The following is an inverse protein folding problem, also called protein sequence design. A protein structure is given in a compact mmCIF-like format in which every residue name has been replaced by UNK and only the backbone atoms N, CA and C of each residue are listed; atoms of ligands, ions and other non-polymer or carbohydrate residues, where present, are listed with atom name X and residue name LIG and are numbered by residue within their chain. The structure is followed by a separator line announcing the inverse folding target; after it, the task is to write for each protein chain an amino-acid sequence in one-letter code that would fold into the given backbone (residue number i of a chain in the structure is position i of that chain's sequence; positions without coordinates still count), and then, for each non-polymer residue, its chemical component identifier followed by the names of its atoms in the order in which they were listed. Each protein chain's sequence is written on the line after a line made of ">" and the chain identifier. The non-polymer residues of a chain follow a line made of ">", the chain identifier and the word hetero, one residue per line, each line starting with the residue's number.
data_IF_586345378331
#
_entry.id   IF_586345378331
#
_cell.length_a   1.000
_cell.length_b   1.000
_cell.length_c   1.000
_cell.angle_alpha   90.00
_cell.angle_beta   90.00
_cell.angle_gamma   90.00
#
_symmetry.space_group_name_H-M   'P 1'
#
loop_
_entity.id
_entity.type
_entity.pdbx_description
1 polymer ?
#
# COMPACT_ATOMS: atom_id res chain seq x y z
N UNK A 1 -25.04 38.95 46.31
CA UNK A 1 -25.99 37.42 45.29
C UNK A 1 -24.31 36.70 44.74
N UNK A 2 -23.94 35.41 44.98
CA UNK A 2 -23.13 34.84 44.97
C UNK A 2 -23.90 33.87 43.59
N UNK A 3 -23.68 34.31 42.31
CA UNK A 3 -24.00 33.31 41.22
C UNK A 3 -23.55 32.04 40.84
N UNK A 4 -23.55 31.43 41.01
CA UNK A 4 -23.19 29.66 41.34
C UNK A 4 -22.85 29.77 39.23
N UNK A 5 -21.77 29.66 39.50
CA UNK A 5 -21.01 28.89 38.08
C UNK A 5 -22.34 28.11 37.62
N UNK A 6 -22.62 27.83 36.47
CA UNK A 6 -23.45 26.54 36.26
C UNK A 6 -22.37 25.33 36.08
N UNK A 7 -22.91 24.65 37.05
CA UNK A 7 -22.19 23.14 37.11
C UNK A 7 -21.93 22.33 35.65
N UNK A 8 -20.75 22.77 35.66
CA UNK A 8 -20.29 21.48 34.11
C UNK A 8 -21.33 20.86 33.89
N UNK A 9 -21.65 20.58 32.72
CA UNK A 9 -22.54 19.66 32.08
C UNK A 9 -21.68 18.56 32.14
N UNK A 10 -21.76 17.61 33.35
CA UNK A 10 -20.97 15.99 32.43
C UNK A 10 -21.73 15.42 31.56
N UNK A 11 -21.16 15.72 30.40
CA UNK A 11 -21.52 15.62 28.74
C UNK A 11 -20.59 14.52 28.40
N UNK A 12 -20.09 13.94 29.85
CA UNK A 12 -18.85 12.40 29.36
C UNK A 12 -19.80 11.13 28.69
N UNK A 13 -19.51 10.60 27.90
CA UNK A 13 -20.04 9.49 27.72
C UNK A 13 -19.56 8.09 28.45
N UNK A 14 -20.23 7.44 29.00
CA UNK A 14 -19.63 6.80 30.14
C UNK A 14 -19.48 5.26 29.40
N UNK A 15 -18.77 4.66 30.04
CA UNK A 15 -18.63 3.15 29.59
C UNK A 15 -19.14 2.35 30.08
N UNK A 16 -20.72 1.47 29.39
CA UNK A 16 -21.16 0.95 29.88
C UNK A 16 -21.36 -0.39 29.98
N UNK A 17 -19.87 -0.64 29.18
CA UNK A 17 -20.03 -2.66 28.77
C UNK A 17 -18.39 -2.54 28.58
N UNK A 18 -17.32 -3.38 28.74
CA UNK A 18 -16.02 -4.18 27.94
C UNK A 18 -16.29 -5.79 27.39
N UNK A 19 -15.93 -5.89 26.56
CA UNK A 19 -15.97 -7.40 26.29
C UNK A 19 -14.52 -7.59 25.58
N UNK A 20 -13.86 -8.35 25.65
CA UNK A 20 -12.62 -8.93 25.28
C UNK A 20 -12.63 -10.06 24.37
N UNK A 21 -12.24 -10.03 23.19
CA UNK A 21 -12.50 -11.18 22.37
C UNK A 21 -11.20 -12.00 22.11
N UNK A 22 -11.47 -12.90 21.59
CA UNK A 22 -10.46 -13.76 21.35
C UNK A 22 -9.00 -13.70 20.92
N UNK A 23 -9.25 -12.17 19.39
CA UNK A 23 -8.38 -11.88 19.02
C UNK A 23 -7.22 -10.64 19.41
N UNK A 24 -7.33 -11.00 20.64
CA UNK A 24 -6.86 -9.66 21.76
C UNK A 24 -8.11 -8.54 21.22
N UNK A 25 -8.91 -8.08 20.57
CA UNK A 25 -10.10 -7.03 20.08
C UNK A 25 -10.57 -6.64 21.55
N UNK A 26 -11.17 -5.38 21.70
CA UNK A 26 -11.97 -5.15 22.88
C UNK A 26 -13.13 -4.10 22.09
N UNK A 27 -14.26 -4.77 22.78
CA UNK A 27 -15.43 -3.90 22.36
C UNK A 27 -15.99 -3.38 23.42
N UNK A 28 -15.64 -1.95 23.23
CA UNK A 28 -15.90 -1.27 24.03
C UNK A 28 -17.46 -0.22 23.73
N UNK A 29 -18.64 -0.44 24.75
CA UNK A 29 -19.60 -0.06 24.68
C UNK A 29 -19.70 1.44 25.65
N UNK A 30 -20.37 2.39 25.15
CA UNK A 30 -20.33 3.87 25.03
C UNK A 30 -21.69 4.28 25.24
N UNK A 31 -22.13 5.43 26.33
CA UNK A 31 -23.72 5.00 26.46
C UNK A 31 -23.88 6.93 27.11
N UNK A 32 -24.69 7.18 26.28
CA UNK A 32 -25.15 8.71 26.57
C UNK A 32 -26.73 8.93 26.51
N UNK A 33 -27.77 8.92 27.00
CA UNK A 33 -29.09 9.18 27.45
C UNK A 33 -29.87 9.04 26.67
N UNK A 34 -29.36 7.41 26.76
CA UNK A 34 -30.22 5.92 26.10
C UNK A 34 -29.84 6.09 24.89
N UNK A 35 -28.50 6.57 24.26
CA UNK A 35 -27.76 6.26 22.52
C UNK A 35 -26.55 5.56 23.49
N UNK A 36 -26.41 4.59 22.68
CA UNK A 36 -25.28 3.29 22.86
C UNK A 36 -25.01 3.11 21.92
N UNK A 37 -23.37 3.20 21.22
CA UNK A 37 -22.60 2.91 20.32
C UNK A 37 -21.76 2.04 20.83
N UNK A 38 -21.25 0.84 19.92
CA UNK A 38 -19.76 0.06 20.12
C UNK A 38 -18.49 0.52 19.54
N UNK A 39 -17.76 -0.13 20.30
CA UNK A 39 -16.35 0.59 19.38
C UNK A 39 -15.11 -0.65 19.67
N UNK A 40 -15.17 -1.36 18.89
CA UNK A 40 -14.00 -1.86 18.33
C UNK A 40 -12.85 -1.42 18.37
N UNK A 41 -11.88 -1.93 19.56
CA UNK A 41 -10.03 -1.35 19.30
C UNK A 41 -9.51 -2.41 19.37
N UNK A 42 -8.40 -2.64 19.68
CA UNK A 42 -7.14 -3.26 20.23
C UNK A 42 -7.12 -2.97 21.58
N UNK A 43 -6.24 -3.67 22.39
CA UNK A 43 -5.42 -3.14 23.95
C UNK A 43 -4.21 -1.92 23.96
N UNK A 44 -3.83 -1.83 22.41
CA UNK A 44 -3.23 -1.02 22.08
C UNK A 44 -3.90 0.48 21.55
N UNK A 45 -2.98 2.03 21.34
CA UNK A 45 -3.81 2.97 21.34
C UNK A 45 -3.91 2.67 19.65
N UNK A 46 -4.86 3.55 18.83
CA UNK A 46 -4.80 4.26 17.74
C UNK A 46 -3.57 4.67 16.82
N UNK A 47 -2.75 5.26 17.82
CA UNK A 47 -1.27 5.87 17.27
C UNK A 47 -0.54 4.69 17.31
N UNK A 48 -0.44 3.53 17.81
CA UNK A 48 0.77 2.54 17.85
C UNK A 48 0.58 1.87 16.94
N UNK A 49 -0.61 1.32 16.56
CA UNK A 49 -1.27 0.63 15.77
C UNK A 49 -1.76 0.52 14.49
N UNK A 50 -1.85 2.26 14.00
CA UNK A 50 -1.89 3.03 12.44
C UNK A 50 -1.72 4.08 12.26
N UNK A 51 -0.73 4.85 13.06
CA UNK A 51 -0.32 6.01 12.45
C UNK A 51 1.14 5.96 13.27
N UNK A 52 2.13 6.33 14.20
CA UNK A 52 3.44 6.28 14.03
C UNK A 52 3.93 4.74 14.46
N UNK A 53 3.31 4.21 15.15
CA UNK A 53 3.57 2.71 14.74
C UNK A 53 2.16 2.00 13.32
N UNK A 54 3.02 0.83 13.32
CA UNK A 54 1.77 0.56 12.04
C UNK A 54 2.15 -1.51 12.98
N UNK A 55 0.61 -2.23 13.03
CA UNK A 55 0.70 -3.27 13.35
C UNK A 55 -0.54 -3.81 12.45
N UNK A 56 0.13 -4.08 11.16
CA UNK A 56 -0.87 -5.01 10.02
C UNK A 56 -1.98 -5.87 10.73
N UNK A 57 -1.63 -7.00 12.00
CA UNK A 57 -2.48 -8.19 12.50
C UNK A 57 -3.68 -7.04 12.66
N UNK A 58 -3.32 -6.40 13.86
CA UNK A 58 -4.29 -5.63 14.51
C UNK A 58 -5.58 -4.40 13.91
N UNK A 59 -4.75 -3.77 12.64
CA UNK A 59 -5.21 -3.18 11.97
C UNK A 59 -6.55 -4.18 10.81
N UNK A 60 -6.06 -5.30 10.47
CA UNK A 60 -7.30 -6.29 9.90
C UNK A 60 -7.91 -6.67 10.12
N UNK A 61 -7.45 -7.09 11.72
CA UNK A 61 -8.78 -7.32 12.40
C UNK A 61 -9.44 -6.84 12.96
N UNK A 62 -9.18 -5.46 12.95
CA UNK A 62 -10.18 -4.54 13.27
C UNK A 62 -11.08 -4.21 12.66
N UNK A 63 -10.70 -3.79 10.84
CA UNK A 63 -11.56 -3.63 9.81
C UNK A 63 -12.62 -4.83 9.47
N UNK A 64 -11.58 -6.18 9.52
CA UNK A 64 -12.64 -7.33 8.89
C UNK A 64 -13.87 -7.42 10.52
N UNK A 65 -14.00 -6.95 11.83
CA UNK A 65 -14.85 -7.48 12.68
C UNK A 65 -15.81 -6.66 12.04
N UNK A 66 -16.98 -7.72 12.20
CA UNK A 66 -18.50 -7.46 12.48
C UNK A 66 -18.77 -6.38 12.98
N UNK A 67 -18.50 -6.70 14.15
CA UNK A 67 -18.69 -4.92 15.45
C UNK A 67 -18.57 -3.45 15.00
N UNK A 68 -19.26 -2.58 14.92
CA UNK A 68 -19.74 -1.08 14.61
C UNK A 68 -18.83 -0.46 14.94
N UNK A 69 -18.08 0.28 14.91
CA UNK A 69 -17.24 1.15 15.33
C UNK A 69 -17.74 2.99 14.92
N UNK A 70 -17.12 3.37 15.75
CA UNK A 70 -17.45 5.08 15.43
C UNK A 70 -16.87 5.52 14.15
N UNK A 71 -17.78 6.75 13.78
CA UNK A 71 -17.70 7.31 12.65
C UNK A 71 -16.48 7.64 12.15
N UNK A 72 -15.79 7.19 11.17
CA UNK A 72 -14.03 7.76 10.67
C UNK A 72 -13.26 6.64 10.99
N UNK A 73 -13.22 5.76 12.13
CA UNK A 73 -12.43 5.06 12.53
C UNK A 73 -11.85 3.89 11.55
N UNK A 74 -13.08 3.04 10.68
CA UNK A 74 -12.40 2.01 9.86
C UNK A 74 -11.73 2.70 8.73
N UNK A 75 -12.27 3.98 8.06
CA UNK A 75 -11.98 4.71 7.54
C UNK A 75 -10.46 4.91 7.38
N UNK A 76 -10.19 5.13 8.77
CA UNK A 76 -8.80 5.74 9.37
C UNK A 76 -7.83 4.57 8.80
N UNK A 77 -8.48 3.34 9.60
CA UNK A 77 -7.55 1.99 9.69
C UNK A 77 -7.77 1.70 7.85
N UNK A 78 -8.37 1.74 6.95
CA UNK A 78 -8.12 1.45 5.89
C UNK A 78 -7.04 2.73 5.28
N UNK A 79 -6.91 3.77 5.54
CA UNK A 79 -6.20 4.29 5.19
C UNK A 79 -4.94 4.62 5.30
N UNK A 80 -4.28 3.86 6.81
CA UNK A 80 -3.54 3.48 7.49
C UNK A 80 -2.88 2.26 6.69
N UNK A 81 -3.57 0.92 6.35
CA UNK A 81 -3.71 -0.04 5.24
C UNK A 81 -2.94 0.31 4.34
N UNK A 82 -3.68 1.30 3.46
CA UNK A 82 -3.32 1.23 1.91
C UNK A 82 -2.16 2.46 2.15
N UNK A 83 -2.65 3.15 2.82
CA UNK A 83 -1.14 3.86 2.72
C UNK A 83 0.37 2.92 3.21
N UNK A 84 0.51 2.50 4.02
CA UNK A 84 1.07 1.49 4.59
C UNK A 84 1.70 0.40 3.38
N UNK A 85 0.94 -0.05 2.40
CA UNK A 85 0.98 -0.60 1.33
C UNK A 85 1.67 -0.36 0.06
N UNK A 86 1.33 1.14 -0.46
CA UNK A 86 1.83 2.80 -1.18
C UNK A 86 3.21 2.91 -0.38
N UNK A 87 3.78 2.86 0.26
CA UNK A 87 4.63 4.17 0.97
C UNK A 87 6.27 3.13 0.73
N UNK A 88 6.83 3.22 0.53
CA UNK A 88 8.12 3.05 0.51
C UNK A 88 9.48 3.50 1.26
N UNK A 89 9.35 3.23 2.63
CA UNK A 89 10.62 3.97 3.55
C UNK A 89 10.48 5.11 4.09
N UNK A 90 9.73 5.74 3.69
CA UNK A 90 8.83 6.81 3.97
C UNK A 90 7.48 6.52 4.26
N UNK A 91 6.81 5.08 4.40
CA UNK A 91 6.16 4.08 5.16
C UNK A 91 5.48 5.18 6.14
N UNK A 92 6.04 5.47 7.02
CA UNK A 92 5.35 6.19 8.28
C UNK A 92 4.22 7.79 7.48
N UNK A 93 5.76 8.51 6.83
CA UNK A 93 4.92 9.90 6.44
C UNK A 93 3.70 9.72 5.56
N UNK A 94 4.13 8.42 4.54
CA UNK A 94 2.75 8.69 3.49
C UNK A 94 1.25 7.78 4.17
N UNK A 95 1.54 6.89 5.12
CA UNK A 95 0.60 6.10 6.12
C UNK A 95 -0.09 7.43 6.65
N UNK A 96 0.60 8.72 7.57
CA UNK A 96 0.47 9.45 8.18
C UNK A 96 -0.32 10.39 7.71
N UNK A 97 -0.18 11.08 6.56
CA UNK A 97 -0.76 11.58 5.71
C UNK A 97 -2.35 11.57 5.36
N UNK A 98 -2.11 9.41 5.19
CA UNK A 98 -3.12 9.08 4.20
C UNK A 98 -4.25 9.04 5.76
N UNK A 99 -3.80 8.77 6.62
CA UNK A 99 -4.81 8.59 7.94
C UNK A 99 -5.41 10.20 8.03
N UNK A 100 -4.44 11.22 8.23
CA UNK A 100 -5.31 12.65 8.36
C UNK A 100 -5.87 12.95 7.71
N UNK A 101 -5.79 12.30 6.14
CA UNK A 101 -6.65 13.41 5.23
C UNK A 101 -7.94 12.10 5.29
N UNK A 102 -8.02 10.79 5.84
CA UNK A 102 -9.22 10.49 6.43
C UNK A 102 -10.07 11.12 7.12
N UNK A 103 -9.86 11.47 8.36
CA UNK A 103 -9.39 11.97 9.58
C UNK A 103 -10.37 13.37 9.20
N UNK A 104 -9.97 14.22 8.31
CA UNK A 104 -9.82 15.16 7.56
C UNK A 104 -11.22 15.17 7.26
N UNK A 105 -11.05 14.58 6.17
CA UNK A 105 -12.65 14.14 5.74
C UNK A 105 -13.82 14.07 6.42
N UNK A 106 -13.63 13.18 7.43
CA UNK A 106 -14.62 12.84 8.38
C UNK A 106 -14.90 13.64 9.02
N UNK A 107 -14.29 14.94 9.52
CA UNK A 107 -14.70 16.15 10.41
C UNK A 107 -15.39 16.96 9.10
N UNK A 108 -14.87 17.40 8.00
CA UNK A 108 -15.73 18.14 6.87
C UNK A 108 -16.97 17.89 6.71
N UNK A 109 -17.32 15.88 6.63
CA UNK A 109 -18.59 15.68 6.56
C UNK A 109 -19.73 16.01 7.67
N UNK A 110 -18.70 15.90 8.93
CA UNK A 110 -19.60 16.04 10.20
C UNK A 110 -20.00 17.29 10.11
N UNK A 111 -19.33 18.77 9.69
CA UNK A 111 -19.40 19.60 9.41
C UNK A 111 -20.66 20.19 8.65
N UNK A 112 -20.06 19.49 7.48
CA UNK A 112 -21.57 19.69 6.16
C UNK A 112 -23.02 19.56 6.70
N UNK A 113 -23.03 18.38 7.35
CA UNK A 113 -23.87 17.56 7.84
C UNK A 113 -24.66 18.91 8.91
N UNK A 114 -24.15 19.36 9.72
CA UNK A 114 -24.56 19.97 10.42
C UNK A 114 -24.70 21.63 9.86
N UNK A 115 -24.05 21.92 8.96
CA UNK A 115 -24.67 23.39 7.55
C UNK A 115 -25.89 22.85 7.03
N UNK A 116 -26.08 21.83 6.97
CA UNK A 116 -27.42 22.08 5.79
C UNK A 116 -28.76 22.05 6.62
N UNK A 117 -28.54 21.73 8.18
CA UNK A 117 -30.29 22.08 8.95
C UNK A 117 -30.27 23.24 9.34
N UNK A 118 -31.47 23.76 8.88
CA UNK A 118 -31.86 25.13 8.87
C UNK A 118 -32.05 25.34 10.45
N UNK A 119 -31.11 26.65 10.72
CA UNK A 119 -30.69 27.23 12.00
C UNK A 119 -31.84 27.25 12.28
N UNK A 120 -32.41 26.67 13.59
CA UNK A 120 -33.66 27.31 14.54
C UNK A 120 -33.00 28.52 14.74
N UNK A 121 -33.11 29.87 14.87
CA UNK A 121 -33.01 31.61 15.25
C UNK A 121 -32.22 31.70 16.75
N UNK A 122 -32.77 30.39 17.35
CA UNK A 122 -31.92 30.29 19.00
C UNK A 122 -30.94 30.05 19.06
N UNK A 123 -30.04 29.24 17.90
CA UNK A 123 -28.48 28.89 18.10
C UNK A 123 -27.42 30.20 17.47
N UNK A 124 -28.29 31.03 16.96
CA UNK A 124 -26.96 32.16 16.39
C UNK A 124 -26.25 32.65 17.44
N UNK A 125 -26.56 32.46 18.55
CA UNK A 125 -25.96 32.88 19.41
C UNK A 125 -23.99 32.01 20.27
N UNK A 126 -24.31 30.88 19.41
CA UNK A 126 -23.40 29.63 19.81
C UNK A 126 -22.10 30.09 18.55
N UNK A 127 -21.60 30.78 19.07
CA UNK A 127 -19.85 31.09 17.88
C UNK A 127 -19.24 30.43 17.67
N UNK A 128 -19.54 28.74 17.49
CA UNK A 128 -18.76 27.69 17.77
C UNK A 128 -19.74 26.81 16.91
N UNK A 129 -19.18 26.29 16.05
CA UNK A 129 -20.52 25.28 15.67
C UNK A 129 -20.02 23.97 16.62
N UNK A 130 -20.80 23.47 17.00
CA UNK A 130 -21.23 22.32 17.78
C UNK A 130 -20.36 21.62 17.51
N UNK A 131 -19.74 20.90 18.09
CA UNK A 131 -18.75 19.74 17.93
C UNK A 131 -19.31 18.61 17.80
N UNK A 132 -20.42 18.38 17.59
CA UNK A 132 -21.48 17.57 18.28
C UNK A 132 -22.05 16.50 17.68
N UNK A 133 -22.11 15.77 16.17
CA UNK A 133 -22.24 14.60 15.64
C UNK A 133 -21.36 13.94 15.54
N UNK A 134 -19.89 14.24 15.74
CA UNK A 134 -18.80 13.38 16.45
C UNK A 134 -18.84 12.32 17.69
N UNK A 135 -18.56 11.13 18.16
CA UNK A 135 -18.61 10.74 19.21
C UNK A 135 -17.55 11.40 19.93
N UNK A 136 -17.40 11.29 21.27
CA UNK A 136 -16.11 11.86 22.01
C UNK A 136 -14.62 10.71 21.79
N UNK A 137 -14.98 9.38 21.44
CA UNK A 137 -14.28 8.48 20.80
C UNK A 137 -13.92 8.97 20.00
N UNK A 138 -14.25 9.79 18.98
CA UNK A 138 -13.24 9.55 17.48
C UNK A 138 -12.25 11.02 18.05
N UNK A 139 -12.69 11.74 18.97
CA UNK A 139 -11.20 12.74 19.93
C UNK A 139 -10.78 12.37 20.16
N UNK A 140 -11.06 11.08 20.95
CA UNK A 140 -9.81 10.27 21.62
C UNK A 140 -9.33 9.88 21.19
N UNK A 141 -9.37 9.05 20.52
CA UNK A 141 -8.78 8.31 19.47
C UNK A 141 -8.28 8.31 18.37
N UNK A 142 -8.84 9.53 17.33
CA UNK A 142 -8.18 9.51 16.43
C UNK A 142 -7.53 11.03 16.05
N UNK A 143 -8.75 11.99 16.08
CA UNK A 143 -8.51 13.50 15.97
C UNK A 143 -7.30 14.49 17.27
N UNK A 144 -7.41 14.11 18.56
CA UNK A 144 -6.35 14.61 19.13
C UNK A 144 -4.64 13.98 19.14
N UNK A 145 -4.63 12.00 19.16
CA UNK A 145 -3.48 11.49 19.17
C UNK A 145 -2.94 11.74 17.83
N UNK A 146 -3.36 12.43 16.63
CA UNK A 146 -2.85 12.57 15.26
C UNK A 146 -2.41 13.90 15.19
N UNK A 147 -2.04 14.63 16.48
CA UNK A 147 -1.89 16.22 16.84
C UNK A 147 -2.99 17.24 16.13
N UNK A 148 -4.29 16.78 16.07
CA UNK A 148 -5.16 17.45 15.98
C UNK A 148 -5.62 18.02 14.83
N UNK A 149 -5.84 19.30 14.34
CA UNK A 149 -6.12 20.85 13.66
C UNK A 149 -4.54 20.94 13.11
N UNK A 150 -3.66 21.18 13.70
CA UNK A 150 -2.65 21.55 13.77
C UNK A 150 -1.74 20.96 12.69
N UNK A 151 -1.76 19.29 12.89
CA UNK A 151 -1.29 18.30 12.04
C UNK A 151 -2.25 18.21 10.64
N UNK A 152 -3.24 18.41 10.64
CA UNK A 152 -4.35 18.28 9.58
C UNK A 152 -3.84 18.97 8.59
N UNK A 153 -3.42 20.34 8.74
CA UNK A 153 -3.24 22.01 8.13
C UNK A 153 -2.07 21.81 7.44
N UNK A 154 -1.33 20.93 8.23
CA UNK A 154 0.16 20.55 7.57
C UNK A 154 0.67 19.56 6.59
N UNK A 155 -0.75 18.76 6.76
CA UNK A 155 -0.64 17.47 5.69
C UNK A 155 -0.86 17.93 4.26
N UNK A 156 -0.08 17.66 3.29
CA UNK A 156 -0.32 18.34 1.62
C UNK A 156 -2.01 17.83 1.61
N UNK A 157 -2.30 18.86 0.97
CA UNK A 157 -3.74 18.85 0.66
C UNK A 157 -4.06 17.69 0.19
N UNK A 158 -5.35 17.38 -0.22
CA UNK A 158 -5.86 15.74 -0.96
C UNK A 158 -5.35 16.22 -2.54
N UNK A 159 -5.20 17.05 -3.34
CA UNK A 159 -4.36 17.73 -4.22
C UNK A 159 -3.12 16.79 -4.42
N UNK A 160 -2.21 17.38 -3.46
CA UNK A 160 -0.78 17.43 -3.77
C UNK A 160 -0.69 15.85 -3.51
N UNK A 161 -1.49 15.30 -2.39
CA UNK A 161 -0.77 13.55 -2.25
C UNK A 161 -1.24 12.90 -3.44
N UNK A 162 -2.73 12.88 -4.09
CA UNK A 162 -2.55 12.93 -5.73
C UNK A 162 -1.70 13.00 -6.66
N UNK A 163 -1.20 13.93 -6.43
CA UNK A 163 0.23 14.19 -7.28
C UNK A 163 1.45 13.10 -7.16
N UNK A 164 1.67 13.11 -5.53
CA UNK A 164 2.44 11.96 -5.55
C UNK A 164 2.01 10.85 -5.78
N UNK A 165 0.91 10.02 -5.80
CA UNK A 165 0.14 9.06 -5.69
C UNK A 165 0.39 8.98 -7.24
N UNK A 166 0.18 9.69 -7.95
CA UNK A 166 0.25 9.17 -9.76
C UNK A 166 1.57 9.36 -10.12
N UNK A 167 2.34 9.34 -9.31
CA UNK A 167 4.15 9.30 -10.06
C UNK A 167 4.57 8.43 -9.18
N UNK A 168 3.78 7.85 -8.11
CA UNK A 168 3.71 6.58 -7.80
C UNK A 168 3.20 5.02 -8.62
N UNK A 169 2.18 5.51 -9.14
CA UNK A 169 1.48 4.51 -10.23
C UNK A 169 2.63 4.13 -11.08
N UNK A 170 3.50 4.59 -11.77
CA UNK A 170 4.04 4.42 -12.74
C UNK A 170 4.83 3.17 -12.20
N UNK A 171 5.31 3.13 -10.88
CA UNK A 171 6.62 2.44 -9.80
C UNK A 171 5.74 1.44 -9.68
N UNK A 172 4.41 1.40 -9.25
CA UNK A 172 3.08 0.33 -8.43
C UNK A 172 3.09 -0.61 -10.20
N UNK A 173 2.78 -0.10 -10.68
CA UNK A 173 2.61 -1.03 -11.97
C UNK A 173 3.73 -1.71 -12.37
N UNK A 174 5.14 -1.30 -12.42
CA UNK A 174 6.18 -1.91 -12.52
C UNK A 174 6.78 -2.98 -11.31
N UNK A 175 6.11 -2.95 -9.85
CA UNK A 175 6.08 -4.22 -9.34
C UNK A 175 5.32 -5.34 -9.56
N UNK A 176 3.93 -4.30 -9.98
CA UNK A 176 2.72 -5.50 -10.42
C UNK A 176 3.06 -6.70 -11.51
N UNK A 177 3.96 -6.20 -12.58
CA UNK A 177 4.57 -6.37 -13.77
C UNK A 177 5.31 -7.53 -13.13
N UNK A 178 6.44 -7.19 -12.27
CA UNK A 178 7.45 -8.40 -12.09
C UNK A 178 6.98 -9.61 -11.01
N UNK A 179 5.28 -9.53 -10.33
CA UNK A 179 4.45 -10.03 -9.11
C UNK A 179 3.74 -11.10 -10.89
N UNK A 180 3.25 -10.61 -11.70
CA UNK A 180 2.49 -11.28 -12.60
C UNK A 180 3.54 -12.14 -13.09
N UNK A 181 4.80 -11.76 -13.68
CA UNK A 181 5.72 -12.69 -13.86
C UNK A 181 6.19 -13.95 -13.21
N UNK A 182 6.43 -13.25 -12.30
CA UNK A 182 6.79 -14.48 -11.12
C UNK A 182 5.34 -15.59 -10.68
N UNK A 183 4.32 -15.09 -10.97
CA UNK A 183 3.24 -16.37 -10.64
C UNK A 183 2.93 -17.12 -12.25
N UNK A 184 3.53 -16.50 -13.50
CA UNK A 184 3.56 -17.33 -14.20
C UNK A 184 4.43 -18.17 -14.70
N UNK A 185 5.73 -17.65 -14.25
CA UNK A 185 6.56 -18.54 -13.82
C UNK A 185 6.52 -19.98 -13.17
N UNK A 186 6.01 -19.20 -11.81
CA UNK A 186 5.53 -20.10 -10.62
C UNK A 186 4.42 -21.57 -11.53
N UNK A 187 3.42 -21.03 -12.35
CA UNK A 187 2.59 -21.62 -12.94
C UNK A 187 3.18 -22.81 -13.88
N UNK A 188 4.09 -22.15 -14.89
CA UNK A 188 4.86 -23.00 -15.72
C UNK A 188 5.86 -23.79 -15.56
N UNK A 189 6.48 -23.60 -13.95
CA UNK A 189 7.60 -24.71 -13.28
C UNK A 189 6.58 -25.68 -12.66
N UNK A 190 5.24 -25.73 -12.26
CA UNK A 190 4.65 -26.98 -12.59
C UNK A 190 4.40 -27.77 -13.30
N UNK A 191 4.14 -27.37 -14.51
CA UNK A 191 3.95 -27.60 -16.09
C UNK A 191 5.20 -28.81 -16.35
N UNK A 192 6.58 -27.80 -15.95
CA UNK A 192 7.76 -28.51 -17.09
C UNK A 192 9.16 -28.13 -16.06
N UNK A 193 9.51 -29.18 -16.02
CA UNK A 193 11.22 -28.97 -14.62
C UNK A 193 12.67 -28.60 -15.61
N UNK A 194 12.11 -27.89 -16.84
CA UNK A 194 13.64 -27.48 -17.37
C UNK A 194 13.15 -25.90 -17.29
N UNK A 195 12.50 -25.30 -16.34
CA UNK A 195 12.82 -23.46 -16.22
C UNK A 195 14.07 -23.18 -15.21
N UNK A 196 14.66 -22.40 -15.54
CA UNK A 196 15.65 -21.57 -14.87
C UNK A 196 15.29 -21.27 -13.39
N UNK A 197 16.00 -20.91 -12.25
CA UNK A 197 15.06 -20.21 -11.06
C UNK A 197 15.43 -18.68 -11.59
N UNK A 198 14.25 -17.85 -10.87
CA UNK A 198 13.88 -16.65 -10.51
C UNK A 198 15.06 -16.11 -10.04
N UNK A 199 15.08 -14.93 -10.75
CA UNK A 199 16.33 -13.85 -10.63
C UNK A 199 15.74 -12.26 -10.97
N UNK A 200 15.77 -11.62 -9.48
CA UNK A 200 15.10 -10.00 -10.29
C UNK A 200 15.76 -9.68 -11.18
N UNK A 201 16.68 -9.30 -11.40
CA UNK A 201 17.46 -8.68 -12.61
C UNK A 201 16.72 -9.15 -13.44
N UNK A 202 17.24 -10.84 -13.99
CA UNK A 202 16.16 -11.47 -15.16
C UNK A 202 14.41 -10.75 -15.35
N UNK A 203 13.86 -11.01 -14.20
CA UNK A 203 12.59 -10.40 -14.54
C UNK A 203 12.35 -9.21 -14.72
N UNK A 204 13.43 -8.10 -13.94
CA UNK A 204 13.10 -6.84 -14.47
C UNK A 204 13.26 -6.39 -15.98
N UNK A 205 14.01 -6.87 -16.45
CA UNK A 205 14.30 -6.84 -17.94
C UNK A 205 13.66 -7.51 -18.91
N UNK A 206 12.84 -8.79 -18.31
CA UNK A 206 11.56 -9.22 -19.01
C UNK A 206 10.41 -8.24 -19.23
N UNK A 207 10.41 -7.99 -17.58
CA UNK A 207 8.73 -6.68 -17.66
C UNK A 207 9.51 -5.55 -18.42
N UNK A 208 10.20 -4.83 -18.79
CA UNK A 208 10.97 -4.21 -19.32
C UNK A 208 9.90 -4.29 -20.82
N UNK A 209 10.57 -6.00 -21.42
CA UNK A 209 10.62 -6.18 -22.31
C UNK A 209 9.00 -6.12 -23.05
N UNK A 210 8.11 -7.01 -22.05
CA UNK A 210 6.90 -6.75 -21.90
C UNK A 210 5.78 -5.89 -21.94
N UNK A 211 6.67 -4.95 -21.44
CA UNK A 211 6.34 -3.24 -21.84
C UNK A 211 6.45 -2.63 -22.64
N UNK A 212 7.34 -2.90 -23.19
CA UNK A 212 7.75 -2.21 -25.03
C UNK A 212 6.87 -2.97 -26.20
N UNK A 213 6.65 -4.33 -25.86
CA UNK A 213 5.99 -5.16 -26.75
C UNK A 213 4.20 -4.25 -26.57
N UNK A 214 3.97 -4.23 -25.56
CA UNK A 214 2.32 -3.80 -25.39
C UNK A 214 2.30 -1.98 -25.18
N UNK A 215 2.95 -1.69 -25.03
CA UNK A 215 2.94 0.01 -24.75
C UNK A 215 3.66 0.76 -25.99
N UNK A 216 4.82 0.05 -26.47
CA UNK A 216 5.57 1.09 -27.76
C UNK A 216 6.29 1.92 -27.01
N UNK A 217 6.06 3.18 -27.89
CA UNK A 217 7.01 4.17 -27.21
C UNK A 217 6.05 4.83 -26.12
N UNK A 218 5.25 5.20 -26.01
CA UNK A 218 3.96 5.47 -24.72
C UNK A 218 4.47 5.06 -23.50
N UNK A 219 5.68 4.60 -23.18
CA UNK A 219 5.87 3.98 -21.98
C UNK A 219 6.73 5.26 -20.84
N UNK A 220 6.39 4.77 -19.74
CA UNK A 220 6.94 6.03 -18.84
C UNK A 220 8.40 5.38 -18.51
N UNK A 221 9.59 6.35 -18.13
CA UNK A 221 11.01 6.55 -18.23
C UNK A 221 11.39 5.47 -17.25
N UNK A 222 11.47 4.52 -17.59
CA UNK A 222 11.38 3.23 -15.92
C UNK A 222 13.03 3.22 -15.93
N UNK A 223 13.63 3.94 -16.94
CA UNK A 223 15.34 4.41 -16.88
C UNK A 223 15.92 4.07 -14.98
N UNK A 224 15.72 4.65 -14.42
CA UNK A 224 15.40 4.99 -12.97
C UNK A 224 15.02 4.30 -12.17
N UNK A 225 14.46 2.61 -12.40
CA UNK A 225 13.48 1.77 -12.03
C UNK A 225 14.90 0.92 -11.18
N UNK A 226 15.50 1.07 -9.85
CA UNK A 226 16.43 0.36 -9.27
C UNK A 226 15.71 -0.98 -8.81
N UNK A 227 16.24 -2.30 -8.60
CA UNK A 227 16.35 -3.65 -7.75
C UNK A 227 16.54 -2.77 -6.29
N UNK A 228 17.13 -1.52 -6.08
CA UNK A 228 16.58 -1.19 -4.59
C UNK A 228 14.80 -0.86 -4.05
N UNK A 229 14.49 -0.50 -5.73
CA UNK A 229 12.99 0.04 -5.42
C UNK A 229 12.28 -0.93 -4.97
N UNK A 230 12.16 -2.42 -5.33
CA UNK A 230 11.44 -3.65 -5.22
C UNK A 230 11.15 -4.06 -3.94
N UNK A 231 12.98 -3.98 -3.18
CA UNK A 231 13.31 -3.96 -1.91
C UNK A 231 12.68 -3.20 -0.87
N UNK A 232 11.96 -1.96 -1.35
CA UNK A 232 11.12 -1.16 -0.30
C UNK A 232 9.64 -1.47 0.01
N UNK A 233 9.30 -2.52 -1.12
CA UNK A 233 8.15 -3.28 -1.04
C UNK A 233 7.75 -4.81 -1.09
N UNK A 234 9.02 -5.43 -0.41
CA UNK A 234 8.97 -6.41 -0.10
C UNK A 234 7.58 -7.18 0.69
N UNK A 235 7.46 -6.69 1.53
CA UNK A 235 6.46 -6.72 2.57
C UNK A 235 4.75 -6.25 2.19
N UNK A 236 4.48 -5.67 1.42
CA UNK A 236 3.42 -5.30 0.31
C UNK A 236 3.34 -5.42 -0.92
N UNK A 237 4.52 -6.34 -1.51
CA UNK A 237 4.10 -7.01 -3.01
C UNK A 237 3.15 -7.66 -2.56
N UNK A 238 2.25 -8.66 -1.98
CA UNK A 238 1.71 -9.88 -2.03
C UNK A 238 0.21 -9.01 -1.90
N UNK A 239 -0.30 -7.83 -1.37
CA UNK A 239 -0.90 -6.91 -1.36
C UNK A 239 -1.63 -6.12 -1.93
N UNK A 240 -0.04 -5.70 -2.37
CA UNK A 240 -0.26 -4.40 -4.24
C UNK A 240 -0.34 -5.47 -4.70
N UNK A 241 -0.03 -6.56 -5.25
CA UNK A 241 -0.32 -7.63 -6.26
C UNK A 241 -1.78 -8.17 -6.35
N UNK A 242 -2.34 -8.53 -5.43
CA UNK A 242 -3.36 -8.96 -5.08
C UNK A 242 -4.51 -7.62 -5.16
N UNK A 243 -4.03 -6.30 -5.25
CA UNK A 243 -5.02 -5.23 -5.14
C UNK A 243 -5.33 -4.87 -6.65
N UNK A 244 -4.31 -5.32 -7.58
CA UNK A 244 -4.46 -4.96 -8.79
C UNK A 244 -5.08 -5.80 -9.60
N UNK A 245 -4.90 -6.76 -9.25
CA UNK A 245 -5.77 -8.26 -10.17
C UNK A 245 -7.44 -8.49 -9.34
N UNK A 246 -7.67 -7.86 -8.57
CA UNK A 246 -9.13 -6.97 -8.16
C UNK A 246 -9.60 -5.67 -8.85
N UNK A 247 -11.26 -6.23 -9.59
CA UNK A 247 -11.54 -5.42 -10.30
C UNK A 247 -12.50 -4.21 -9.22
N UNK A 248 -12.72 -2.56 -9.46
CA UNK A 248 -13.21 -2.32 -8.55
C UNK A 248 -14.52 -1.85 -9.53
N UNK A 249 -14.25 -1.26 -10.96
CA UNK A 249 -14.67 -1.02 -11.60
C UNK A 249 -14.78 -1.27 -12.88
N UNK A 250 -15.12 -1.41 -14.39
CA UNK A 250 -15.41 -2.08 -15.41
C UNK A 250 -13.66 -1.32 -15.97
N UNK A 251 -13.43 -0.02 -15.45
CA UNK A 251 -11.70 0.63 -16.13
C UNK A 251 -10.65 0.23 -14.75
N UNK A 252 -11.39 0.06 -13.63
CA UNK A 252 -10.40 0.68 -12.35
C UNK A 252 -10.04 -0.88 -11.69
N UNK A 253 -9.17 -1.31 -11.07
CA UNK A 253 -8.65 -2.01 -10.57
C UNK A 253 -8.77 -1.50 -8.81
N UNK A 254 -8.61 -2.49 -8.13
CA UNK A 254 -8.96 -1.85 -6.39
C UNK A 254 -7.65 -1.07 -5.80
N UNK A 255 -6.40 -1.83 -6.47
CA UNK A 255 -5.59 -1.32 -6.37
C UNK A 255 -5.47 0.86 -7.57
N UNK A 256 -5.78 0.94 -8.55
CA UNK A 256 -6.18 1.93 -9.13
C UNK A 256 -6.96 3.19 -8.33
N UNK A 257 -8.43 2.13 -7.83
CA UNK A 257 -8.91 2.83 -6.67
C UNK A 257 -8.22 3.43 -5.26
N UNK A 258 -7.38 2.56 -4.71
CA UNK A 258 -6.34 3.24 -3.45
C UNK A 258 -5.57 3.97 -4.10
N UNK A 259 -4.88 4.03 -4.84
CA UNK A 259 -3.76 5.02 -5.75
C UNK A 259 -4.91 6.27 -5.67
N UNK A 260 -6.14 6.03 -6.07
CA UNK A 260 -6.52 7.80 -6.19
C UNK A 260 -7.55 8.18 -4.55
N UNK A 261 -6.79 7.55 -3.63
CA UNK A 261 -7.11 7.90 -2.23
C UNK A 261 -8.56 7.74 -2.04
N UNK A 262 -9.06 6.62 -2.94
CA UNK A 262 -10.45 5.90 -2.29
C UNK A 262 -10.20 5.07 -1.23
N UNK A 263 -9.66 5.02 -0.48
CA UNK A 263 -9.42 3.95 0.66
C UNK A 263 -10.70 2.82 1.03
N UNK A 264 -11.67 3.78 1.45
CA UNK A 264 -13.04 3.03 1.63
C UNK A 264 -13.07 1.84 0.85
N UNK A 265 -12.64 2.00 -0.49
CA UNK A 265 -13.04 1.05 -1.31
C UNK A 265 -12.79 -0.38 -0.85
N UNK A 266 -11.89 -0.66 0.03
CA UNK A 266 -11.51 -2.35 0.55
C UNK A 266 -12.41 -2.52 1.58
N UNK A 267 -13.24 -1.24 2.29
CA UNK A 267 -14.27 -1.59 3.04
C UNK A 267 -15.78 -2.39 2.61
N UNK A 268 -15.74 -2.06 1.53
CA UNK A 268 -17.15 -3.16 0.64
C UNK A 268 -17.10 -4.33 1.25
N UNK A 269 -18.05 -4.93 1.36
CA UNK A 269 -18.37 -6.03 1.22
C UNK A 269 -17.66 -7.09 0.63
N UNK A 270 -17.06 -8.04 1.69
CA UNK A 270 -15.96 -8.46 1.14
C UNK A 270 -14.85 -8.83 0.48
N UNK A 271 -14.55 -7.42 -0.17
CA UNK A 271 -13.16 -7.23 -0.72
C UNK A 271 -12.19 -6.96 0.17
N UNK A 272 -11.70 -7.12 1.31
CA UNK A 272 -10.50 -7.00 2.52
C UNK A 272 -10.20 -8.58 2.48
N UNK A 273 -11.63 -9.53 2.43
CA UNK A 273 -11.49 -10.82 3.07
C UNK A 273 -10.48 -11.43 1.84
N UNK A 274 -11.58 -11.03 0.61
CA UNK A 274 -10.66 -11.48 -0.94
C UNK A 274 -9.49 -10.71 -1.05
N UNK A 275 -9.14 -9.72 -0.56
CA UNK A 275 -7.87 -9.37 -1.13
C UNK A 275 -6.56 -9.92 -0.12
N UNK A 276 -6.73 -10.02 1.25
CA UNK A 276 -5.85 -10.73 2.14
C UNK A 276 -6.11 -12.08 2.13
N UNK A 277 -6.67 -12.46 1.31
CA UNK A 277 -6.86 -14.28 1.05
C UNK A 277 -6.03 -14.26 -0.57
N UNK A 278 -6.16 -13.59 -1.63
CA UNK A 278 -4.89 -13.48 -2.69
C UNK A 278 -3.71 -13.15 -2.35
N UNK A 279 -3.58 -12.19 -1.34
CA UNK A 279 -2.04 -11.83 -0.73
C UNK A 279 -1.48 -12.86 -0.12
N UNK A 280 -2.37 -13.77 0.78
CA UNK A 280 -2.02 -15.02 1.41
C UNK A 280 -1.76 -16.47 0.26
N UNK A 281 -2.45 -16.64 -0.58
CA UNK A 281 -2.15 -17.55 -1.49
C UNK A 281 -0.85 -17.32 -2.41
N UNK A 282 -0.73 -15.83 -3.13
CA UNK A 282 0.55 -15.64 -3.51
C UNK A 282 1.79 -15.24 -2.71
N UNK A 283 1.55 -15.30 -1.87
CA UNK A 283 2.42 -15.05 -0.72
C UNK A 283 3.21 -16.65 -0.04
N UNK A 284 2.18 -17.38 -0.39
CA UNK A 284 2.53 -19.15 0.11
C UNK A 284 3.18 -19.67 -0.90
N UNK A 285 2.32 -20.00 -2.24
CA UNK A 285 2.42 -20.38 -3.46
C UNK A 285 3.43 -20.09 -4.54
N UNK A 286 3.94 -18.99 -4.25
CA UNK A 286 4.14 -18.37 -5.39
C UNK A 286 5.45 -17.38 -4.68
N UNK A 287 5.26 -16.14 -4.24
CA UNK A 287 6.40 -15.71 -3.44
C UNK A 287 7.67 -16.33 -2.72
N UNK A 288 6.76 -17.28 -1.85
CA UNK A 288 7.46 -18.00 -0.97
C UNK A 288 8.30 -19.09 -1.55
N UNK A 289 8.13 -19.55 -2.89
CA UNK A 289 8.87 -20.45 -3.65
C UNK A 289 10.35 -20.09 -4.43
N UNK A 290 10.21 -18.74 -4.42
CA UNK A 290 11.51 -17.34 -4.35
C UNK A 290 12.44 -16.90 -3.83
N UNK A 291 12.88 -18.30 -2.79
CA UNK A 291 13.47 -17.81 -1.75
C UNK A 291 15.02 -17.21 -1.84
N UNK A 292 15.42 -17.74 -3.00
CA UNK A 292 17.27 -17.82 -3.78
C UNK A 292 17.27 -15.83 -3.91
N UNK A 293 15.91 -15.08 -3.87
CA UNK A 293 15.49 -13.61 -3.82
C UNK A 293 16.04 -12.99 -2.06
N UNK A 294 16.56 -11.89 -1.92
CA UNK A 294 17.18 -11.22 -0.66
C UNK A 294 15.64 -10.47 -0.10
N UNK A 295 15.66 -10.73 1.33
CA UNK A 295 14.20 -10.38 1.54
C UNK A 295 13.08 -10.89 1.96
N UNK A 296 13.18 -12.04 1.04
CA UNK A 296 11.78 -12.57 0.64
C UNK A 296 11.35 -13.38 1.78
N UNK A 297 11.66 -14.16 2.39
CA UNK A 297 11.70 -15.22 3.06
C UNK A 297 11.46 -13.96 5.02
N UNK A 298 12.09 -13.07 4.88
CA UNK A 298 11.63 -12.22 5.85
C UNK A 298 10.39 -11.78 6.15
N UNK A 299 10.04 -11.45 4.71
CA UNK A 299 8.61 -10.79 4.14
C UNK A 299 7.92 -12.12 4.43
N UNK A 300 7.70 -12.84 3.56
CA UNK A 300 6.80 -14.40 3.79
C UNK A 300 6.36 -14.28 5.27
N UNK A 301 7.43 -14.65 6.28
CA UNK A 301 7.39 -14.60 7.90
C UNK A 301 6.52 -13.67 8.16
N UNK A 302 6.83 -12.62 7.84
CA UNK A 302 5.86 -11.54 8.46
C UNK A 302 4.58 -11.88 8.09
N UNK A 303 4.22 -11.63 6.74
CA UNK A 303 2.73 -11.79 6.08
C UNK A 303 1.83 -13.15 6.31
N UNK A 304 2.69 -14.50 6.92
CA UNK A 304 1.82 -15.70 7.06
C UNK A 304 1.84 -15.21 8.93
N UNK A 305 2.86 -15.22 9.64
CA UNK A 305 2.44 -14.54 10.89
C UNK A 305 1.43 -13.75 10.91
N UNK A 306 1.03 -12.27 10.23
CA UNK A 306 -0.01 -11.57 10.51
C UNK A 306 -1.12 -12.00 9.88
N UNK A 307 -1.25 -12.48 8.67
CA UNK A 307 -2.64 -12.79 8.00
C UNK A 307 -3.00 -14.44 8.17
N UNK A 308 -2.57 -14.74 9.62
CA UNK A 308 -2.42 -16.27 10.29
C UNK A 308 -4.13 -16.34 10.48
N UNK A 309 -4.64 -17.38 9.99
CA UNK A 309 -6.63 -17.96 10.23
C UNK A 309 -6.84 -16.59 8.89
N UNK A 310 -6.63 -16.50 8.15
CA UNK A 310 -6.88 -15.98 6.73
C UNK A 310 -6.37 -16.95 5.90
N UNK A 311 -8.18 -17.31 5.29
CA UNK A 311 -8.55 -18.64 4.29
C UNK A 311 -7.49 -17.97 2.86
N UNK A 312 -6.92 -18.70 2.24
CA UNK A 312 -5.87 -18.14 0.99
C UNK A 312 -7.14 -18.43 -0.42
N UNK A 313 -6.91 -17.29 -0.94
CA UNK A 313 -7.70 -17.71 -2.61
C UNK A 313 -7.04 -17.55 -3.88
N UNK A 314 -6.84 -18.41 -4.29
CA UNK A 314 -6.45 -18.83 -5.87
C UNK A 314 -6.86 -17.84 -6.86
N UNK A 315 -5.99 -16.95 -7.89
CA UNK A 315 -6.46 -16.28 -8.84
C UNK A 315 -5.35 -16.35 -9.72
N UNK A 316 -5.95 -15.58 -11.06
CA UNK A 316 -5.58 -15.58 -12.03
C UNK A 316 -4.21 -14.55 -12.16
N UNK A 317 -3.21 -14.43 -12.99
CA UNK A 317 -2.03 -13.69 -13.46
C UNK A 317 -3.16 -12.26 -14.40
N UNK A 318 -2.81 -11.64 -14.34
CA UNK A 318 -3.12 -10.74 -15.21
C UNK A 318 -3.62 -10.75 -16.86
N UNK A 319 -4.72 -10.54 -17.66
CA UNK A 319 -4.46 -11.41 -19.00
C UNK A 319 -3.39 -10.78 -19.93
N UNK A 320 -3.39 -9.49 -19.71
CA UNK A 320 -2.40 -8.97 -20.36
C UNK A 320 -0.41 -9.00 -20.19
N UNK A 321 -0.47 -9.80 -19.21
CA UNK A 321 0.59 -10.47 -18.83
C UNK A 321 0.75 -11.97 -18.99
N UNK A 322 -0.47 -12.47 -19.03
CA UNK A 322 -0.84 -14.10 -19.48
C UNK A 322 -0.71 -14.33 -20.87
N UNK A 323 -0.89 -13.68 -21.60
CA UNK A 323 -0.95 -13.45 -22.98
C UNK A 323 0.61 -13.52 -23.72
N UNK A 324 1.89 -13.14 -22.87
CA UNK A 324 2.78 -13.40 -23.09
C UNK A 324 4.07 -14.88 -22.40
N UNK A 325 2.71 -15.50 -21.72
CA UNK A 325 3.03 -16.72 -20.93
C UNK A 325 4.19 -17.52 -21.85
N UNK A 326 4.23 -17.67 -23.39
CA UNK A 326 5.58 -18.30 -24.06
C UNK A 326 6.80 -17.66 -24.29
N UNK A 327 6.73 -16.30 -23.98
CA UNK A 327 8.04 -15.29 -24.25
C UNK A 327 8.47 -15.45 -22.31
N UNK A 328 7.77 -15.73 -21.58
CA UNK A 328 8.15 -15.92 -19.97
C UNK A 328 8.93 -17.29 -19.99
N UNK A 329 7.71 -18.65 -20.66
CA UNK A 329 8.95 -19.95 -20.76
C UNK A 329 9.95 -19.80 -21.64
N UNK A 330 10.20 -19.32 -22.51
CA UNK A 330 10.63 -18.70 -23.09
C UNK A 330 12.03 -18.33 -22.65
N UNK A 331 12.57 -17.57 -22.43
CA UNK A 331 12.95 -16.11 -21.08
C UNK A 331 14.17 -16.94 -20.07
N UNK A 332 12.79 -17.47 -19.55
CA UNK A 332 13.56 -18.84 -18.37
C UNK A 332 13.90 -19.96 -18.93
N UNK A 333 14.46 -20.49 -19.76
CA UNK A 333 14.44 -21.62 -20.36
C UNK A 333 16.42 -21.65 -20.43
N UNK A 334 17.11 -22.68 -20.56
CA UNK A 334 18.31 -22.64 -20.03
C UNK A 334 18.66 -21.68 -22.64
N UNK A 335 17.90 -22.13 -23.16
CA UNK A 335 17.82 -21.97 -24.37
C UNK A 335 17.20 -20.33 -25.26
N UNK A 336 16.82 -20.46 -24.33
CA UNK A 336 16.47 -18.61 -23.98
C UNK A 336 17.57 -17.73 -23.58
N UNK A 337 18.54 -18.26 -22.86
CA UNK A 337 18.61 -17.52 -21.91
C UNK A 337 20.72 -17.03 -22.44
N UNK A 338 20.56 -17.85 -23.23
CA UNK A 338 21.64 -18.55 -24.30
C UNK A 338 21.50 -17.37 -25.66
N UNK A 339 20.06 -17.51 -26.30
CA UNK A 339 19.93 -16.28 -27.10
C UNK A 339 19.36 -14.88 -27.02
N UNK A 340 19.47 -14.58 -25.67
CA UNK A 340 19.11 -13.70 -25.43
C UNK A 340 20.75 -13.11 -24.88
N UNK A 341 21.54 -13.69 -24.59
CA UNK A 341 23.11 -12.90 -24.25
C UNK A 341 23.74 -12.61 -25.13
N UNK A 342 23.30 -14.02 -26.47
CA UNK A 342 24.08 -13.49 -28.35
C UNK A 342 23.73 -12.36 -28.54
N UNK A 343 25.30 -11.76 -29.23
CA UNK A 343 25.08 -10.23 -29.83
C UNK A 343 24.16 -10.26 -30.90
N UNK A 344 23.45 -11.25 -31.40
CA UNK A 344 22.51 -11.43 -32.72
C UNK A 344 21.00 -11.44 -31.61
N UNK A 345 20.46 -10.60 -30.85
CA UNK A 345 20.09 -10.59 -30.71
C UNK A 345 18.41 -11.36 -31.49
N UNK A 346 18.21 -11.15 -32.68
CA UNK A 346 17.37 -11.43 -33.88
C UNK A 346 17.29 -13.75 -34.09
N UNK A 347 17.95 -13.96 -33.15
CA UNK A 347 18.01 -15.47 -33.28
C UNK A 347 17.00 -15.88 -32.10
N UNK A 348 16.77 -14.67 -30.71
CA UNK A 348 15.68 -14.43 -29.97
C UNK A 348 14.51 -14.69 -30.37
N UNK A 349 14.31 -13.59 -31.12
CA UNK A 349 13.26 -12.66 -31.41
C UNK A 349 12.43 -13.96 -32.95
N UNK A 350 13.28 -14.56 -33.79
CA UNK A 350 13.14 -15.11 -34.79
C UNK A 350 12.40 -16.99 -34.17
N UNK A 351 12.96 -17.28 -32.91
CA UNK A 351 12.39 -18.35 -31.98
C UNK A 351 10.69 -18.23 -31.57
N UNK A 352 10.74 -17.04 -31.55
CA UNK A 352 9.18 -16.90 -30.81
C UNK A 352 8.10 -16.30 -31.65
N UNK A 353 8.34 -16.29 -32.81
CA UNK A 353 8.17 -15.27 -33.99
C UNK A 353 7.58 -14.24 -34.10
N UNK A 354 8.62 -13.37 -33.37
CA UNK A 354 7.77 -12.32 -32.43
C UNK A 354 8.32 -11.08 -33.21
N UNK A 355 8.17 -10.07 -33.63
CA UNK A 355 8.75 -8.70 -34.22
C UNK A 355 9.67 -8.29 -33.51
N UNK A 356 11.24 -8.09 -33.72
CA UNK A 356 12.31 -7.18 -33.43
C UNK A 356 11.68 -6.05 -32.67
N UNK A 357 11.51 -5.49 -31.83
CA UNK A 357 11.00 -4.28 -31.02
C UNK A 357 12.17 -3.09 -31.82
N UNK A 358 11.42 -2.17 -32.47
CA UNK A 358 12.06 -0.83 -32.82
C UNK A 358 12.54 -0.34 -31.45
N UNK A 359 13.78 -0.80 -30.97
CA UNK A 359 14.55 0.38 -30.20
C UNK A 359 14.72 1.59 -30.43
N UNK A 360 14.25 2.59 -30.74
CA UNK A 360 15.16 3.67 -30.61
C UNK A 360 16.54 4.14 -30.42
N UNK A 361 17.29 4.14 -31.43
CA UNK A 361 18.69 4.38 -31.16
C UNK A 361 19.24 5.59 -30.38
N UNK A 362 19.47 5.30 -29.04
CA UNK A 362 19.41 6.37 -27.89
C UNK A 362 19.16 5.90 -26.77
N UNK A 363 18.92 4.52 -26.10
CA UNK A 363 19.06 4.16 -25.50
C UNK A 363 20.89 3.09 -25.46
N UNK A 364 21.66 3.85 -25.37
CA UNK A 364 23.04 3.62 -25.23
C UNK A 364 22.91 2.70 -23.60
N UNK A 365 23.06 0.76 -24.22
CA UNK A 365 23.10 -0.03 -23.59
C UNK A 365 23.98 0.00 -22.29
N UNK A 366 23.75 -0.10 -21.27
CA UNK A 366 24.46 -0.27 -20.01
C UNK A 366 24.32 -1.75 -19.83
N UNK A 367 25.52 -2.41 -20.66
CA UNK A 367 25.66 -3.49 -19.36
C UNK A 367 26.37 -3.20 -18.31
N UNK A 368 25.37 -3.85 -17.47
CA UNK A 368 25.56 -4.00 -16.28
C UNK A 368 27.00 -4.59 -15.88
N UNK A 369 28.21 -3.98 -16.05
CA UNK A 369 29.06 -4.51 -15.48
C UNK A 369 29.19 -4.81 -13.72
N UNK A 370 28.64 -6.09 -13.55
CA UNK A 370 28.67 -6.47 -12.09
C UNK A 370 30.42 -6.09 -12.18
N UNK A 371 30.78 -4.71 -11.50
CA UNK A 371 31.97 -5.03 -10.80
C UNK A 371 31.77 -4.72 -9.41
N UNK A 372 32.64 -5.95 -9.42
CA UNK A 372 33.13 -6.62 -7.93
C UNK A 372 33.06 -5.47 -6.56
N UNK A 373 32.65 -5.83 -5.56
CA UNK A 373 32.77 -5.22 -4.36
C UNK A 373 33.92 -5.18 -3.76
N UNK A 374 34.94 -4.03 -3.89
CA UNK A 374 36.20 -3.90 -2.92
C UNK A 374 36.09 -2.24 -2.11
N UNK A 375 35.96 -2.53 -0.80
CA UNK A 375 35.80 -1.54 0.28
C UNK A 375 37.12 -0.32 -0.27
N UNK A 376 36.47 0.40 0.14
CA UNK A 376 37.06 1.30 1.57
C UNK A 376 36.57 2.65 2.35
N UNK A 377 36.39 2.01 4.01
CA UNK A 377 36.74 3.68 4.56
C UNK A 377 37.67 4.20 4.53
N UNK A 378 37.21 5.88 4.12
CA UNK A 378 37.66 7.00 4.85
C UNK A 378 37.09 7.90 5.37
N UNK A 379 37.38 7.57 6.42
CA UNK A 379 36.58 8.33 7.63
C UNK A 379 37.72 9.61 7.73
N UNK A 380 37.38 11.11 7.88
CA UNK A 380 38.45 12.25 7.95
C UNK A 380 39.79 12.49 7.15
N UNK A 381 39.79 13.58 6.91
CA UNK A 381 41.04 14.22 6.44
C UNK A 381 40.55 15.72 5.59
N UNK A 382 40.94 16.35 6.16
CA UNK A 382 41.44 17.73 6.03
C UNK A 382 42.84 17.94 5.21
N UNK A 383 42.14 18.71 3.88
CA UNK A 383 43.53 19.28 3.36
C UNK A 383 43.17 20.78 2.66
N UNK A 384 43.82 21.90 2.93
CA UNK A 384 44.40 23.08 2.52
C UNK A 384 43.43 23.46 1.33
N UNK A 385 43.29 24.42 0.78
CA UNK A 385 43.10 25.13 -0.46
C UNK A 385 44.67 26.16 -0.12
N UNK A 386 45.63 26.06 -0.41
CA UNK A 386 46.14 27.35 -0.58
C UNK A 386 46.96 27.25 -1.88
N UNK A 387 46.54 28.08 -3.08
CA UNK A 387 47.53 28.88 -4.00
C UNK A 387 46.45 30.40 -4.19
N UNK A 388 47.74 30.95 -4.01
CA UNK A 388 47.78 32.35 -4.67
C UNK A 388 48.28 32.27 -6.38
N UNK A 389 47.38 33.15 -7.05
CA UNK A 389 47.68 34.54 -7.87
C UNK A 389 47.32 35.53 -7.37
N UNK A 390 47.43 36.91 -7.55
CA UNK A 390 49.04 37.13 -7.72
C UNK A 390 49.79 37.52 -6.54
#
# INVERSE_FOLDING_TARGET
>A
MSGELPRRLKSVWEVAAQRSQENGLKVTTYERKGRRYDVVSSANRFVDIAFDGFDLKQVCAIIMSENPSFPGHKDALAAALCGWMLGHGEGAVFRRRSVALSVATTLAKAERSYAGEPLDEQLASLRHPPVSSLPPAFFAELYYPIGSLGYIVQTPARYGLRSELTELRNRLFFINMIAAIDHIHQILSIDDTVLTDLSLPKTFELARLIEKIEYGARVPNNNNLRYEYVKKFERSIPLLYAASTMPHSKTVSLLGAIANANWSSILRPGVLRELLGRAVYYAETIYGRNVNIPDRASSIDYIMQTLDGVERRPFEPPEHVLKHRALIGYFYSASGQEAYENPSKAHFWSALGLPVPKLRKGAKGGRLKLAESRRADRVGGLVRSDSKSK
#
